data_IF_954427661363
#
_entry.id   IF_954427661363
#
_cell.length_a   1.000
_cell.length_b   1.000
_cell.length_c   1.000
_cell.angle_alpha   90.00
_cell.angle_beta   90.00
_cell.angle_gamma   90.00
#
_symmetry.space_group_name_H-M   'P 1'
#
loop_
_entity.id
_entity.type
_entity.pdbx_description
1 polymer ?
#
# COMPACT_ATOMS: atom_id res chain seq x y z
N UNK A 1 3.83 -2.86 11.95
CA UNK A 1 2.66 -3.29 11.30
C UNK A 1 1.61 -1.67 10.71
N UNK A 2 0.74 -1.87 11.58
CA UNK A 2 0.37 -0.63 11.97
C UNK A 2 0.78 0.55 11.72
N UNK A 3 2.41 1.09 12.09
CA UNK A 3 2.99 2.33 11.79
C UNK A 3 3.28 2.62 10.58
N UNK A 4 3.95 0.95 9.57
CA UNK A 4 4.21 1.44 8.28
C UNK A 4 2.34 1.53 7.19
N UNK A 5 1.29 0.78 7.55
CA UNK A 5 -0.25 0.84 7.35
C UNK A 5 -0.37 2.52 7.48
N UNK A 6 -0.29 2.94 8.25
CA UNK A 6 -0.34 4.14 8.96
C UNK A 6 0.50 5.31 8.33
N UNK A 7 1.52 5.41 8.06
CA UNK A 7 2.49 6.42 7.25
C UNK A 7 2.00 6.12 5.27
N UNK A 8 1.76 4.66 5.14
CA UNK A 8 1.55 4.65 3.82
C UNK A 8 0.79 5.21 3.68
N UNK A 9 -0.52 5.10 4.59
CA UNK A 9 -1.88 5.96 3.84
C UNK A 9 -1.50 6.98 4.11
N UNK A 10 -1.03 7.87 5.18
CA UNK A 10 -0.53 9.33 4.87
C UNK A 10 0.18 9.89 3.98
N UNK A 11 0.97 9.38 3.54
CA UNK A 11 2.24 9.38 2.54
C UNK A 11 1.48 9.60 0.63
N UNK A 12 0.31 8.36 0.36
CA UNK A 12 -0.45 8.28 -0.17
C UNK A 12 -1.28 9.36 -0.27
N UNK A 13 -2.26 9.66 0.46
CA UNK A 13 -3.08 10.77 0.53
C UNK A 13 -2.52 12.07 0.58
N UNK A 14 -1.11 12.17 1.06
CA UNK A 14 -0.16 13.71 0.74
C UNK A 14 -0.16 13.85 -0.70
N UNK A 15 0.58 12.51 -1.40
CA UNK A 15 0.80 12.34 -2.86
C UNK A 15 0.04 12.52 -3.87
N UNK A 16 -1.08 12.12 -3.37
CA UNK A 16 -2.52 12.39 -4.31
C UNK A 16 -3.01 13.63 -4.62
N UNK A 17 -2.74 14.25 -3.29
CA UNK A 17 -3.33 16.16 -3.04
C UNK A 17 -2.46 16.98 -3.81
N UNK A 18 -0.67 16.18 -3.99
CA UNK A 18 -0.23 17.46 -4.45
C UNK A 18 -0.25 16.66 -6.15
N UNK A 19 -0.73 15.67 -6.59
CA UNK A 19 -1.21 15.25 -8.18
C UNK A 19 -1.99 16.34 -8.31
N UNK A 20 -3.14 16.30 -8.05
CA UNK A 20 -4.39 17.32 -8.19
C UNK A 20 -4.00 18.84 -7.86
N UNK A 21 -3.77 18.94 -6.96
CA UNK A 21 -2.63 20.68 -7.07
C UNK A 21 -2.15 20.74 -8.05
N UNK A 22 -1.25 19.95 -8.41
CA UNK A 22 -0.22 20.46 -9.88
C UNK A 22 -1.15 20.04 -11.06
N UNK A 23 -2.73 19.62 -11.23
CA UNK A 23 -3.50 19.45 -12.19
C UNK A 23 -4.14 20.90 -12.23
N UNK A 24 -4.21 21.83 -11.14
CA UNK A 24 -4.39 23.50 -11.05
C UNK A 24 -6.24 23.27 -9.75
N UNK A 25 -6.25 21.79 -9.73
CA UNK A 25 -7.42 21.52 -8.39
C UNK A 25 -6.92 22.46 -7.21
N UNK A 26 -7.97 22.62 -6.43
CA UNK A 26 -8.55 22.75 -5.31
C UNK A 26 -8.57 21.71 -4.47
N UNK A 27 -7.86 21.01 -3.67
CA UNK A 27 -8.15 20.00 -2.87
C UNK A 27 -9.07 20.27 -1.24
N UNK A 28 -9.57 19.38 -0.65
CA UNK A 28 -10.54 19.34 0.47
C UNK A 28 -9.91 17.78 0.61
N UNK A 29 -9.09 17.21 2.02
CA UNK A 29 -9.20 16.46 2.19
C UNK A 29 -9.83 15.83 3.59
N UNK A 30 -10.34 14.98 3.40
CA UNK A 30 -11.54 14.68 4.89
C UNK A 30 -11.28 13.15 4.77
N UNK A 31 -11.08 12.80 6.24
CA UNK A 31 -9.90 11.73 6.98
C UNK A 31 -11.66 10.69 7.03
N UNK A 32 -11.16 9.55 6.38
CA UNK A 32 -11.80 8.22 5.99
C UNK A 32 -12.58 7.77 7.48
N UNK A 33 -12.40 8.23 8.38
CA UNK A 33 -12.88 7.93 9.79
C UNK A 33 -14.48 7.33 9.53
N UNK A 34 -15.18 8.59 9.08
CA UNK A 34 -16.19 9.21 8.61
C UNK A 34 -17.06 8.78 8.18
N UNK A 35 -17.90 7.53 6.83
CA UNK A 35 -18.01 7.87 5.48
C UNK A 35 -19.27 9.15 5.40
N UNK A 36 -19.32 10.10 6.28
CA UNK A 36 -20.56 11.01 6.42
C UNK A 36 -19.82 12.29 6.50
N UNK A 37 -18.47 12.28 6.93
CA UNK A 37 -17.98 13.86 6.82
C UNK A 37 -17.48 14.96 5.64
N UNK A 38 -18.29 14.72 4.84
CA UNK A 38 -18.28 15.61 3.71
C UNK A 38 -19.37 16.59 4.36
N UNK A 39 -19.45 17.53 4.93
CA UNK A 39 -20.55 18.71 4.66
C UNK A 39 -21.65 19.08 3.47
N UNK A 40 -22.91 18.94 4.16
CA UNK A 40 -23.68 19.18 2.74
C UNK A 40 -23.22 20.52 1.31
N UNK A 41 -22.24 21.39 2.15
CA UNK A 41 -21.67 22.48 1.30
C UNK A 41 -20.41 21.76 0.35
N UNK A 42 -19.78 21.37 1.11
CA UNK A 42 -18.76 20.39 0.54
C UNK A 42 -18.97 19.31 -0.48
N UNK A 43 -19.96 19.04 -0.36
CA UNK A 43 -20.41 17.92 -1.81
C UNK A 43 -21.40 18.73 -2.75
N UNK A 44 -21.95 19.85 -2.32
CA UNK A 44 -22.46 20.48 -3.46
C UNK A 44 -21.19 21.22 -4.03
N UNK A 45 -20.54 22.21 -3.62
CA UNK A 45 -19.31 22.92 -4.31
C UNK A 45 -18.42 21.94 -5.02
N UNK A 46 -17.81 20.61 -4.23
CA UNK A 46 -17.34 19.76 -4.92
C UNK A 46 -17.61 19.44 -6.18
N UNK A 47 -16.41 19.34 -7.18
CA UNK A 47 -16.88 19.10 -8.55
C UNK A 47 -16.51 17.09 -8.40
N UNK A 48 -15.66 16.42 -8.04
CA UNK A 48 -15.45 15.05 -7.67
C UNK A 48 -15.15 14.74 -6.43
N UNK A 49 -15.00 13.58 -5.95
CA UNK A 49 -14.13 13.24 -5.10
C UNK A 49 -13.62 11.42 -5.60
N UNK A 50 -12.01 11.22 -4.56
CA UNK A 50 -11.60 10.32 -5.01
C UNK A 50 -11.44 9.77 -4.02
N UNK A 51 -11.75 8.17 -3.95
CA UNK A 51 -11.63 7.70 -2.90
C UNK A 51 -10.69 6.52 -3.12
N UNK A 52 -9.98 5.81 -2.26
CA UNK A 52 -8.72 5.04 -2.14
C UNK A 52 -9.05 3.68 -1.38
N UNK A 53 -9.59 2.60 -2.08
CA UNK A 53 -9.28 1.62 -0.91
C UNK A 53 -8.36 0.46 -1.96
N UNK A 54 -8.25 -0.53 -0.82
CA UNK A 54 -7.35 -1.33 -1.25
C UNK A 54 -7.11 -2.82 0.18
N UNK A 55 -5.89 -3.73 -0.55
CA UNK A 55 -5.08 -4.32 0.49
C UNK A 55 -3.81 -4.83 0.10
N UNK A 56 -2.86 -4.70 0.94
CA UNK A 56 -1.27 -4.75 0.47
C UNK A 56 -0.76 -5.79 0.78
N UNK A 57 0.02 -6.66 0.75
CA UNK A 57 0.71 -8.01 1.13
C UNK A 57 1.58 -8.24 1.11
N UNK A 58 2.52 -7.96 1.82
CA UNK A 58 4.11 -9.12 1.52
C UNK A 58 4.38 -10.03 1.82
N UNK A 59 4.73 -11.15 1.31
CA UNK A 59 4.63 -12.44 1.48
C UNK A 59 6.03 -13.59 0.94
N UNK A 60 6.88 -13.91 1.84
CA UNK A 60 7.36 -15.09 1.57
C UNK A 60 6.84 -15.67 0.33
N UNK A 61 7.90 -15.90 -1.05
CA UNK A 61 7.14 -16.53 -2.26
C UNK A 61 8.01 -17.84 -2.02
N UNK A 62 7.01 -19.00 -1.90
CA UNK A 62 6.97 -20.47 -1.31
C UNK A 62 8.09 -21.08 -2.38
N UNK A 63 8.31 -20.92 -3.44
CA UNK A 63 8.81 -21.22 -4.45
C UNK A 63 10.57 -21.11 -4.30
N UNK A 64 10.58 -20.03 -3.67
CA UNK A 64 12.09 -19.56 -3.54
C UNK A 64 12.17 -18.80 -2.10
N UNK A 65 11.58 -19.42 -1.12
CA UNK A 65 12.02 -19.40 0.03
C UNK A 65 12.84 -20.66 1.15
N UNK A 66 14.02 -20.40 1.37
CA UNK A 66 14.38 -21.89 1.74
C UNK A 66 14.80 -22.15 3.47
N UNK A 67 13.80 -22.73 4.00
CA UNK A 67 14.21 -23.05 5.72
C UNK A 67 15.01 -24.14 5.72
N UNK A 68 16.30 -23.64 5.97
CA UNK A 68 17.19 -24.42 6.45
C UNK A 68 17.21 -24.51 8.31
N UNK A 69 17.06 -25.76 8.76
CA UNK A 69 16.65 -25.98 10.63
C UNK A 69 18.38 -26.14 10.19
N UNK A 70 19.03 -26.24 11.28
CA UNK A 70 20.31 -26.46 12.17
C UNK A 70 20.05 -28.20 11.83
N UNK A 71 21.03 -28.83 11.29
CA UNK A 71 21.90 -30.54 11.08
C UNK A 71 21.57 -30.46 12.16
N UNK A 72 22.17 -31.61 12.78
CA UNK A 72 22.20 -32.33 14.48
C UNK A 72 23.69 -32.19 13.69
N UNK A 73 24.73 -30.91 14.21
CA UNK A 73 26.13 -31.13 14.18
C UNK A 73 27.05 -31.58 15.52
N UNK A 74 27.64 -32.37 15.79
CA UNK A 74 28.07 -32.91 16.90
C UNK A 74 27.64 -31.75 18.52
N UNK A 75 27.49 -32.76 19.89
CA UNK A 75 27.33 -32.77 20.49
C UNK A 75 27.98 -31.17 21.37
N UNK A 76 28.56 -30.38 20.82
CA UNK A 76 28.43 -28.78 21.00
C UNK A 76 28.22 -27.75 19.74
N UNK A 77 27.70 -28.40 19.23
CA UNK A 77 27.53 -27.22 17.63
C UNK A 77 26.26 -26.34 18.06
N UNK A 78 26.02 -25.20 18.03
CA UNK A 78 24.45 -23.89 18.18
C UNK A 78 24.24 -24.47 17.20
N UNK A 79 23.30 -24.89 16.44
CA UNK A 79 22.36 -24.68 15.71
C UNK A 79 21.41 -23.39 15.36
N UNK A 80 22.04 -23.09 13.89
CA UNK A 80 22.25 -22.39 13.09
C UNK A 80 20.60 -22.20 12.25
N UNK A 81 19.55 -21.63 12.88
CA UNK A 81 18.57 -21.50 11.81
C UNK A 81 18.36 -20.24 10.85
N UNK A 82 18.40 -20.69 9.72
CA UNK A 82 18.77 -19.74 8.35
C UNK A 82 17.00 -19.90 7.69
N UNK A 83 16.84 -18.98 7.27
CA UNK A 83 15.73 -18.28 6.85
C UNK A 83 15.84 -17.23 5.55
N UNK A 84 15.65 -17.56 4.34
CA UNK A 84 16.33 -17.19 3.40
C UNK A 84 15.23 -17.39 1.73
N UNK A 85 14.82 -15.89 1.41
CA UNK A 85 13.75 -16.26 0.69
C UNK A 85 12.97 -14.55 -0.32
N UNK A 86 12.14 -14.74 -1.03
CA UNK A 86 11.85 -13.65 -1.68
C UNK A 86 10.99 -12.84 -1.18
N UNK A 87 10.59 -12.00 -0.89
CA UNK A 87 9.26 -11.53 -0.50
C UNK A 87 8.49 -10.94 -1.99
N UNK A 88 6.98 -11.09 -2.54
CA UNK A 88 6.75 -10.67 -3.31
C UNK A 88 5.21 -9.90 -2.89
N UNK A 89 5.09 -9.22 -3.60
CA UNK A 89 3.73 -8.12 -3.52
C UNK A 89 2.92 -8.97 -3.86
N UNK A 90 1.46 -9.11 -3.15
CA UNK A 90 0.00 -9.37 -3.67
C UNK A 90 -0.95 -8.06 -3.01
N UNK A 91 -2.23 -8.50 -3.48
CA UNK A 91 -4.00 -7.38 -3.31
C UNK A 91 -3.52 -6.41 -4.45
N UNK A 92 -4.58 -5.48 -3.85
CA UNK A 92 -4.88 -4.71 -4.97
C UNK A 92 -5.08 -3.21 -4.22
N UNK A 93 -5.05 -2.09 -5.15
CA UNK A 93 -5.60 -0.73 -4.51
C UNK A 93 -6.27 -0.66 -5.86
N UNK A 94 -7.82 0.07 -5.30
CA UNK A 94 -8.65 0.59 -6.25
C UNK A 94 -8.96 2.17 -5.94
N UNK A 95 -9.00 2.89 -7.24
CA UNK A 95 -9.05 4.14 -6.97
C UNK A 95 -10.38 4.41 -7.72
N UNK A 96 -11.59 5.14 -7.10
CA UNK A 96 -12.88 5.43 -7.69
C UNK A 96 -12.83 7.25 -7.51
N UNK A 97 -13.49 7.40 -8.77
CA UNK A 97 -13.63 8.87 -9.22
C UNK A 97 -15.17 9.02 -8.80
N UNK A 98 -15.96 9.62 -7.74
CA UNK A 98 -16.93 9.72 -7.52
C UNK A 98 -17.31 11.41 -7.55
N UNK A 99 -18.71 11.38 -8.41
CA UNK A 99 -19.98 12.47 -8.06
C UNK A 99 -20.35 12.65 -6.31
N UNK A 100 -19.97 13.39 -5.75
CA UNK A 100 -19.73 14.27 -3.95
C UNK A 100 -21.18 14.11 -3.79
N UNK A 101 -22.00 14.55 -4.65
CA UNK A 101 -23.51 14.75 -4.22
C UNK A 101 -24.34 13.42 -4.34
N UNK A 102 -24.41 12.37 -5.06
CA UNK A 102 -25.21 11.39 -5.58
C UNK A 102 -24.50 10.39 -4.86
N UNK A 103 -22.72 10.62 -4.70
CA UNK A 103 -22.29 8.94 -4.79
C UNK A 103 -22.02 8.37 -5.61
N UNK A 104 -22.54 8.60 -6.94
CA UNK A 104 -22.39 7.79 -8.10
C UNK A 104 -20.65 8.21 -8.87
N UNK A 105 -20.32 6.24 -8.82
CA UNK A 105 -19.29 6.57 -9.33
C UNK A 105 -19.26 6.81 -10.83
N UNK A 106 -18.16 7.30 -11.48
CA UNK A 106 -18.02 7.80 -12.61
C UNK A 106 -16.72 7.33 -13.81
N UNK A 107 -15.89 6.62 -12.43
CA UNK A 107 -14.64 6.18 -13.52
C UNK A 107 -14.12 5.22 -11.70
N UNK A 108 -13.40 3.82 -12.42
CA UNK A 108 -12.47 3.46 -11.64
C UNK A 108 -11.57 2.62 -12.30
N UNK A 109 -10.46 2.91 -11.27
CA UNK A 109 -9.29 2.12 -12.07
C UNK A 109 -8.66 1.01 -10.98
N UNK A 110 -8.05 -0.41 -11.24
CA UNK A 110 -7.49 -1.16 -9.98
C UNK A 110 -6.65 -1.62 -10.24
N UNK A 111 -5.47 -1.90 -9.54
CA UNK A 111 -4.24 -1.81 -9.53
C UNK A 111 -3.49 -3.51 -9.22
N UNK A 112 -3.49 -4.51 -9.46
CA UNK A 112 -3.54 -5.76 -9.03
C UNK A 112 -1.57 -5.56 -8.71
N UNK A 113 -1.66 -5.16 -7.28
CA UNK A 113 -0.01 -5.59 -6.84
C UNK A 113 0.72 -6.79 -7.33
N UNK A 114 -0.13 -8.19 -7.27
CA UNK A 114 0.49 -9.39 -7.92
C UNK A 114 1.15 -9.19 -9.38
N UNK A 115 0.85 -8.30 -10.07
CA UNK A 115 1.62 -8.25 -11.34
C UNK A 115 2.99 -7.19 -11.51
N UNK A 116 3.41 -6.91 -10.04
CA UNK A 116 4.29 -5.89 -10.13
C UNK A 116 6.02 -6.81 -9.79
N UNK A 117 6.43 -6.53 -10.53
CA UNK A 117 7.76 -7.18 -10.46
C UNK A 117 8.88 -6.83 -9.20
N UNK A 118 8.19 -6.40 -8.19
CA UNK A 118 9.01 -6.48 -7.18
C UNK A 118 9.44 -7.86 -6.36
N UNK A 119 10.76 -8.12 -6.10
CA UNK A 119 11.10 -8.97 -5.70
C UNK A 119 12.58 -9.26 -4.60
N UNK A 120 11.99 -8.20 -3.29
CA UNK A 120 12.84 -8.35 -2.07
C UNK A 120 13.58 -9.60 -1.71
N UNK A 121 15.33 -9.50 -1.77
CA UNK A 121 15.74 -11.16 -0.81
C UNK A 121 16.21 -10.63 0.31
N UNK A 122 15.47 -11.49 1.30
CA UNK A 122 15.69 -11.61 2.85
C UNK A 122 16.13 -12.44 2.99
N UNK A 123 16.94 -12.52 4.19
CA UNK A 123 17.51 -13.25 5.28
C UNK A 123 17.69 -12.80 6.84
N UNK A 124 17.04 -14.31 7.54
CA UNK A 124 16.99 -14.27 8.79
C UNK A 124 17.63 -15.41 9.35
N UNK A 125 18.84 -15.22 10.17
CA UNK A 125 19.19 -16.19 10.99
C UNK A 125 19.17 -15.74 12.75
N UNK A 126 18.80 -17.14 13.10
CA UNK A 126 18.26 -17.21 14.65
C UNK A 126 19.36 -18.34 15.20
N UNK A 127 20.00 -17.87 16.60
CA UNK A 127 20.66 -18.84 17.25
C UNK A 127 19.67 -19.70 17.80
N UNK A 128 19.59 -21.17 17.75
CA UNK A 128 18.85 -21.67 19.28
C UNK A 128 20.04 -22.11 19.33
N UNK A 129 19.89 -21.61 21.12
CA UNK A 129 20.98 -21.99 21.92
C UNK A 129 19.78 -23.30 23.09
N UNK A 130 20.32 -24.67 22.54
CA UNK A 130 19.92 -25.73 23.42
C UNK A 130 21.12 -26.06 24.19
N UNK A 131 21.54 -25.40 24.94
CA UNK A 131 22.30 -25.46 26.53
C UNK A 131 21.38 -25.13 28.01
N UNK A 132 21.32 -26.48 27.95
CA UNK A 132 20.45 -26.62 29.45
C UNK A 132 21.54 -26.09 30.34
N UNK A 133 22.00 -24.82 30.99
CA UNK A 133 22.80 -23.91 31.91
C UNK A 133 22.77 -22.69 32.03
N UNK A 134 22.72 -22.35 32.66
CA UNK A 134 22.68 -20.43 33.31
C UNK A 134 23.44 -20.08 32.44
N UNK A 135 22.69 -18.54 31.52
CA UNK A 135 23.07 -17.69 31.17
C UNK A 135 23.32 -18.09 29.45
N UNK A 136 21.86 -18.11 28.77
CA UNK A 136 22.05 -17.77 27.32
C UNK A 136 22.05 -16.39 26.97
N UNK A 137 23.90 -16.28 26.36
CA UNK A 137 23.97 -14.99 25.56
C UNK A 137 22.83 -14.86 24.55
N UNK A 138 21.94 -14.42 23.83
CA UNK A 138 21.14 -14.39 22.76
C UNK A 138 22.03 -13.28 21.93
N UNK A 139 22.80 -13.76 21.20
CA UNK A 139 23.47 -13.14 20.19
C UNK A 139 22.88 -12.91 18.58
N UNK A 140 22.11 -11.60 18.43
CA UNK A 140 21.22 -11.38 17.17
C UNK A 140 22.00 -11.33 16.28
N UNK A 141 21.48 -12.62 15.46
CA UNK A 141 21.29 -13.07 14.10
C UNK A 141 21.18 -12.06 12.86
N UNK A 142 21.81 -11.87 12.43
CA UNK A 142 21.91 -10.88 10.64
C UNK A 142 20.01 -11.52 10.51
N UNK A 143 19.59 -9.91 10.39
CA UNK A 143 17.64 -10.15 10.08
C UNK A 143 17.78 -8.69 9.29
N UNK A 144 17.53 -8.82 7.49
CA UNK A 144 17.02 -7.56 7.27
C UNK A 144 15.81 -7.84 6.89
N UNK A 145 14.66 -8.46 7.28
CA UNK A 145 13.69 -8.55 6.34
C UNK A 145 12.68 -7.49 6.81
N UNK A 146 13.26 -6.63 7.47
CA UNK A 146 12.42 -5.11 7.60
C UNK A 146 12.90 -4.39 6.67
N UNK A 147 13.94 -4.27 6.37
CA UNK A 147 15.19 -3.66 5.21
C UNK A 147 14.12 -3.81 3.79
N UNK A 148 14.33 -5.36 3.51
CA UNK A 148 13.51 -5.83 2.50
C UNK A 148 11.95 -5.66 2.37
N UNK A 149 11.10 -5.24 3.25
CA UNK A 149 10.02 -4.98 3.65
C UNK A 149 9.77 -3.44 3.22
N UNK A 150 10.60 -2.64 3.90
CA UNK A 150 10.63 -1.28 4.02
C UNK A 150 11.08 -0.74 1.89
N UNK A 151 12.00 -1.77 1.58
CA UNK A 151 12.14 -1.71 0.33
C UNK A 151 11.33 -1.55 -1.11
N UNK A 152 10.40 -2.89 -0.79
CA UNK A 152 9.21 -3.30 -1.08
C UNK A 152 7.92 -2.48 -1.04
N UNK A 153 7.85 -1.83 0.03
CA UNK A 153 7.11 -1.11 0.05
C UNK A 153 6.85 0.33 -0.87
N UNK A 154 8.17 0.79 -0.27
CA UNK A 154 8.50 2.24 -1.30
C UNK A 154 8.34 1.76 -2.74
N UNK A 155 8.84 0.86 -3.64
CA UNK A 155 8.43 0.19 -5.29
C UNK A 155 7.16 0.07 -5.45
N UNK A 156 5.90 -0.52 -4.30
CA UNK A 156 5.00 -0.59 -4.51
C UNK A 156 4.27 0.76 -4.56
N UNK A 157 4.46 1.71 -3.57
CA UNK A 157 4.17 3.10 -3.63
C UNK A 157 4.21 4.04 -4.72
N UNK A 158 5.82 3.79 -5.22
CA UNK A 158 5.73 4.45 -6.68
C UNK A 158 5.35 3.84 -7.40
N UNK A 159 5.21 2.70 -7.76
CA UNK A 159 4.27 1.84 -8.94
C UNK A 159 3.06 2.63 -8.78
N UNK A 160 2.06 2.87 -7.47
CA UNK A 160 0.59 3.10 -7.16
C UNK A 160 0.48 4.53 -7.56
N UNK A 161 1.63 5.37 -7.36
CA UNK A 161 1.44 6.62 -7.40
C UNK A 161 1.70 7.01 -9.02
N UNK A 162 2.85 6.18 -9.49
CA UNK A 162 2.86 6.41 -11.19
C UNK A 162 1.66 6.03 -12.19
N UNK A 163 0.99 5.49 -11.59
CA UNK A 163 -0.53 5.22 -12.59
C UNK A 163 -1.23 5.86 -11.64
N UNK A 164 -1.53 6.67 -10.53
CA UNK A 164 -2.65 7.28 -10.26
C UNK A 164 -2.21 9.00 -11.36
N UNK A 165 -0.73 9.31 -11.03
CA UNK A 165 -0.34 10.19 -12.00
C UNK A 165 -1.04 9.96 -13.24
N UNK A 166 -0.53 9.15 -14.11
CA UNK A 166 -1.00 8.69 -15.72
C UNK A 166 -2.29 8.72 -15.61
N UNK A 167 -2.86 8.55 -14.75
CA UNK A 167 -4.84 8.33 -14.53
C UNK A 167 -5.82 9.94 -14.26
N UNK A 168 -4.50 10.50 -13.12
CA UNK A 168 -5.55 12.13 -12.62
C UNK A 168 -4.69 12.99 -13.88
N UNK A 169 -4.81 13.20 -14.86
CA UNK A 169 -4.69 13.61 -15.63
C UNK A 169 -5.51 14.98 -16.12
N UNK A 170 -5.33 16.23 -16.26
CA UNK A 170 -6.60 17.42 -16.03
C UNK A 170 -7.76 17.03 -17.53
N UNK A 171 -7.37 16.12 -18.48
CA UNK A 171 -7.96 15.97 -19.52
C UNK A 171 -8.60 15.64 -19.14
N UNK A 172 -8.54 13.99 -18.47
CA UNK A 172 -9.26 13.01 -17.94
C UNK A 172 -10.36 13.76 -16.71
N UNK A 173 -9.89 14.59 -15.80
CA UNK A 173 -10.59 15.16 -14.68
C UNK A 173 -11.56 15.88 -15.50
N UNK A 174 -11.23 16.77 -16.34
CA UNK A 174 -12.32 17.58 -16.92
C UNK A 174 -13.35 16.85 -17.77
N UNK A 175 -12.63 15.19 -18.65
CA UNK A 175 -14.14 14.56 -18.58
C UNK A 175 -15.23 14.61 -17.61
N UNK A 176 -14.45 14.42 -16.64
CA UNK A 176 -15.32 13.55 -15.76
C UNK A 176 -16.18 14.61 -14.94
N UNK A 177 -15.80 15.56 -15.07
CA UNK A 177 -16.47 17.19 -14.62
C UNK A 177 -17.65 17.19 -15.42
N UNK A 178 -17.49 16.98 -17.15
CA UNK A 178 -18.66 17.35 -17.57
C UNK A 178 -19.93 16.14 -16.96
N UNK A 179 -19.36 14.99 -17.44
CA UNK A 179 -20.20 13.86 -17.20
C UNK A 179 -21.10 14.04 -15.73
N UNK A 180 -20.33 14.77 -14.60
CA UNK A 180 -20.63 14.93 -13.26
C UNK A 180 -21.94 16.29 -13.71
N UNK A 181 -21.64 17.26 -14.53
CA UNK A 181 -22.56 18.26 -14.33
C UNK A 181 -23.91 17.65 -15.08
N UNK A 182 -23.62 16.97 -15.96
CA UNK A 182 -24.53 16.09 -16.78
C UNK A 182 -25.50 15.32 -16.05
N UNK A 183 -25.29 14.38 -14.97
CA UNK A 183 -26.26 13.51 -13.81
C UNK A 183 -26.45 14.65 -12.70
N UNK A 184 -25.88 16.17 -12.60
CA UNK A 184 -26.33 16.97 -11.46
C UNK A 184 -27.71 17.62 -12.75
N UNK A 185 -27.80 17.93 -13.44
CA UNK A 185 -28.61 18.77 -14.47
C UNK A 185 -29.94 17.63 -14.94
N UNK A 186 -29.75 16.22 -14.75
CA UNK A 186 -31.08 15.79 -15.00
C UNK A 186 -31.79 15.19 -14.18
N UNK A 187 -30.98 15.28 -13.00
CA UNK A 187 -31.73 15.14 -11.93
C UNK A 187 -32.42 16.13 -11.29
N UNK A 188 -31.96 17.50 -11.64
CA UNK A 188 -32.86 18.95 -11.42
C UNK A 188 -34.12 19.16 -12.42
N UNK A 189 -34.47 18.30 -13.39
CA UNK A 189 -35.79 17.96 -14.05
C UNK A 189 -36.73 17.27 -13.49
#
# INVERSE_FOLDING_TARGET
AKEYENKFKNQTTLKVEEILQNQGYKVINVDSSDKDDFSFAQKKEGYLAVAMNGEIVLRPDPKRTIQKKSEPGLLFSTGLDKMEGVLIPAGFVKVTILEPMSGESLDSFTMDLSELDIQEKFLKTTHSSHSGGLVSTMVKGTDNSNDAIKSALNKIFANIMQEIDKKLTQKNLESYQKDAKELKNKRNR
#
